data_IF_941328508104
#
_entry.id   IF_941328508104
#
_cell.length_a   1.000
_cell.length_b   1.000
_cell.length_c   1.000
_cell.angle_alpha   90.00
_cell.angle_beta   90.00
_cell.angle_gamma   90.00
#
_symmetry.space_group_name_H-M   'P 1'
#
loop_
_entity.id
_entity.type
_entity.pdbx_description
1 polymer ?
#
# COMPACT_ATOMS: atom_id res chain seq x y z
N UNK A 1 2.53 73.29 20.31
CA UNK A 1 3.73 72.23 20.56
C UNK A 1 3.08 71.03 20.82
N UNK A 2 3.75 69.87 20.54
CA UNK A 2 3.27 68.75 20.97
C UNK A 2 1.98 67.85 20.06
N UNK A 3 2.26 68.02 18.92
CA UNK A 3 1.39 66.25 18.18
C UNK A 3 1.50 65.30 19.11
N UNK A 4 1.00 64.05 19.36
CA UNK A 4 1.04 62.74 19.94
C UNK A 4 -0.57 61.57 18.92
N UNK A 5 -0.55 61.92 17.91
CA UNK A 5 -0.15 60.24 17.00
C UNK A 5 -0.75 58.73 17.60
N UNK A 6 -1.67 58.15 17.11
CA UNK A 6 -2.71 56.89 17.68
C UNK A 6 -2.06 56.03 17.83
N UNK A 7 -2.02 55.24 18.67
CA UNK A 7 -1.75 53.92 18.93
C UNK A 7 -2.73 52.87 18.55
N UNK A 8 -2.43 52.14 17.29
CA UNK A 8 -3.43 51.29 16.42
C UNK A 8 -3.12 50.10 17.25
N UNK A 9 -3.83 49.37 17.90
CA UNK A 9 -3.71 48.47 18.50
C UNK A 9 -3.85 47.15 17.49
N UNK A 10 -2.75 46.69 16.94
CA UNK A 10 -2.40 45.51 15.89
C UNK A 10 -2.55 44.28 16.97
N UNK A 11 -3.75 43.55 17.01
CA UNK A 11 -3.87 41.92 17.14
C UNK A 11 -3.40 41.42 16.22
N UNK A 12 -1.43 40.90 16.27
CA UNK A 12 -1.11 39.63 15.77
C UNK A 12 -1.95 38.37 16.54
N UNK A 13 -3.16 37.66 15.57
CA UNK A 13 -3.83 36.86 15.49
C UNK A 13 -2.13 35.73 15.36
N UNK A 14 -1.68 35.46 15.90
CA UNK A 14 -0.40 34.15 15.50
C UNK A 14 -1.32 33.09 15.44
N UNK A 15 -1.71 33.01 14.13
CA UNK A 15 -1.82 31.56 13.18
C UNK A 15 -1.21 30.82 14.03
N UNK A 16 -1.00 30.14 14.76
CA UNK A 16 0.00 29.04 15.29
C UNK A 16 -0.95 27.81 14.48
N UNK A 17 -0.14 28.36 12.98
CA UNK A 17 -0.47 26.85 11.87
C UNK A 17 0.64 25.73 13.10
N UNK A 18 -0.15 25.14 13.59
CA UNK A 18 -0.11 23.46 14.04
C UNK A 18 -0.22 22.65 12.87
N UNK A 19 0.57 22.63 12.00
CA UNK A 19 0.77 21.65 11.35
C UNK A 19 0.44 20.29 12.44
N UNK A 20 -0.50 20.17 12.18
CA UNK A 20 -0.53 18.39 12.84
C UNK A 20 0.21 18.12 11.66
N UNK A 21 1.60 17.32 11.93
CA UNK A 21 2.22 16.42 11.62
C UNK A 21 0.90 14.99 11.63
N UNK A 22 0.68 14.71 10.66
CA UNK A 22 -0.46 13.49 9.82
C UNK A 22 0.57 12.38 11.08
N UNK A 23 0.34 12.10 12.48
CA UNK A 23 0.99 11.17 12.68
C UNK A 23 0.21 9.81 12.02
N UNK A 24 1.18 9.20 11.46
CA UNK A 24 0.42 7.89 10.80
C UNK A 24 -0.26 7.30 11.92
N UNK A 25 -1.64 6.84 11.69
CA UNK A 25 -2.53 6.26 12.89
C UNK A 25 -1.77 4.97 12.59
N UNK A 26 -1.05 4.00 13.61
CA UNK A 26 -0.72 2.94 13.77
C UNK A 26 -1.73 1.64 13.63
N UNK A 27 -3.11 2.14 13.58
CA UNK A 27 -4.39 1.17 13.22
C UNK A 27 -4.65 1.19 12.18
N UNK A 28 -4.37 2.16 10.97
CA UNK A 28 -4.55 2.68 9.83
C UNK A 28 -3.25 2.04 9.04
N UNK A 29 -1.91 1.96 9.30
CA UNK A 29 -0.97 1.64 8.93
C UNK A 29 -1.48 0.32 8.93
N UNK A 30 -1.18 -0.72 10.17
CA UNK A 30 -1.86 -1.85 10.67
C UNK A 30 -2.91 -2.54 9.60
N UNK A 31 -4.20 -2.09 9.20
CA UNK A 31 -5.10 -2.18 8.28
C UNK A 31 -4.28 -2.51 7.17
N UNK A 32 -3.64 -1.62 6.51
CA UNK A 32 -2.92 -1.74 5.16
C UNK A 32 -1.81 -2.92 5.31
N UNK A 33 -1.28 -3.04 6.42
CA UNK A 33 -0.46 -3.93 5.82
C UNK A 33 -1.23 -5.47 5.65
N UNK A 34 -2.56 -5.40 6.73
CA UNK A 34 -3.41 -6.73 6.65
C UNK A 34 -3.83 -6.76 5.54
N UNK A 35 -4.06 -5.37 4.74
CA UNK A 35 -4.87 -6.33 3.29
C UNK A 35 -3.85 -5.98 2.14
N UNK A 36 -2.56 -5.30 1.96
CA UNK A 36 -1.51 -5.89 1.61
C UNK A 36 -0.89 -7.19 1.78
N UNK A 37 -1.20 -7.77 2.51
CA UNK A 37 -0.91 -9.59 2.67
C UNK A 37 -1.67 -10.18 1.77
N UNK A 38 -3.39 -9.71 2.41
CA UNK A 38 -4.25 -10.45 1.54
C UNK A 38 -4.03 -10.16 0.69
N UNK A 39 -3.85 -9.25 -0.54
CA UNK A 39 -3.99 -8.93 -1.85
C UNK A 39 -2.42 -9.94 -2.53
N UNK A 40 -1.60 -10.07 -1.48
CA UNK A 40 -0.53 -10.53 -2.19
C UNK A 40 -0.50 -12.22 -2.59
N UNK A 41 -1.79 -12.68 -1.61
CA UNK A 41 -1.93 -13.79 -1.80
C UNK A 41 -2.38 -14.40 -3.25
N UNK A 42 -3.20 -13.30 -4.48
CA UNK A 42 -3.49 -13.60 -5.38
C UNK A 42 -2.62 -13.21 -6.71
N UNK A 43 -2.33 -11.51 -5.85
CA UNK A 43 -1.32 -10.75 -7.00
C UNK A 43 0.41 -11.45 -6.92
N UNK A 44 0.99 -12.09 -6.33
CA UNK A 44 2.09 -12.36 -6.21
C UNK A 44 2.76 -13.67 -7.35
N UNK A 45 1.40 -14.69 -6.97
CA UNK A 45 1.65 -16.08 -8.35
C UNK A 45 1.66 -15.31 -9.51
N UNK A 46 0.70 -14.54 -10.16
CA UNK A 46 0.52 -13.80 -11.48
C UNK A 46 1.92 -12.78 -11.37
N UNK A 47 2.77 -12.36 -10.58
CA UNK A 47 3.88 -11.54 -10.61
C UNK A 47 4.74 -12.66 -10.74
N UNK A 48 4.83 -13.31 -10.11
CA UNK A 48 6.26 -14.61 -10.28
C UNK A 48 6.24 -15.29 -11.91
N UNK A 49 4.92 -15.53 -12.16
CA UNK A 49 4.47 -15.57 -13.49
C UNK A 49 5.58 -15.45 -14.26
N UNK A 50 4.98 -13.76 -14.68
CA UNK A 50 5.12 -12.34 -15.32
C UNK A 50 7.01 -12.73 -15.49
N UNK A 51 7.30 -12.36 -14.18
CA UNK A 51 8.93 -11.88 -13.73
C UNK A 51 9.79 -13.42 -14.57
N UNK A 52 9.37 -14.58 -13.89
CA UNK A 52 9.84 -16.13 -14.08
C UNK A 52 10.28 -15.63 -16.21
N UNK A 53 9.64 -15.32 -16.84
CA UNK A 53 9.68 -15.02 -18.44
C UNK A 53 10.76 -14.39 -18.75
N UNK A 54 10.90 -13.55 -17.86
CA UNK A 54 11.82 -12.41 -18.32
C UNK A 54 13.51 -13.40 -17.75
N UNK A 55 13.21 -13.83 -16.25
CA UNK A 55 14.40 -14.61 -15.82
C UNK A 55 13.73 -15.92 -15.24
N UNK A 56 14.24 -17.28 -15.79
CA UNK A 56 13.98 -18.45 -14.85
C UNK A 56 14.25 -18.68 -14.05
N UNK A 57 15.31 -17.92 -13.27
CA UNK A 57 15.62 -18.87 -11.65
C UNK A 57 14.84 -17.72 -10.81
N UNK A 58 14.18 -16.67 -11.18
CA UNK A 58 13.35 -15.92 -10.72
C UNK A 58 12.24 -16.57 -9.75
N UNK A 59 11.74 -17.59 -10.58
CA UNK A 59 10.96 -18.77 -10.02
C UNK A 59 11.10 -19.56 -8.98
N UNK A 60 12.45 -20.09 -9.00
CA UNK A 60 13.68 -20.57 -7.57
C UNK A 60 13.56 -19.84 -6.82
N UNK A 61 13.78 -18.32 -7.13
CA UNK A 61 14.11 -17.61 -5.94
C UNK A 61 12.03 -17.33 -4.78
N UNK A 62 11.70 -17.14 -6.12
CA UNK A 62 10.25 -16.50 -5.26
C UNK A 62 9.18 -17.81 -4.88
N UNK A 63 9.25 -18.65 -5.56
CA UNK A 63 8.47 -19.56 -4.92
C UNK A 63 8.05 -20.10 -3.90
N UNK A 64 9.57 -20.57 -3.25
CA UNK A 64 9.83 -21.10 -1.52
C UNK A 64 9.71 -19.42 -1.06
N UNK A 65 9.92 -18.60 -1.27
CA UNK A 65 9.76 -17.01 -0.16
C UNK A 65 8.17 -16.92 -0.38
N UNK A 66 7.24 -17.03 -1.45
CA UNK A 66 6.04 -17.17 -1.29
C UNK A 66 5.12 -18.29 -0.13
N UNK A 67 6.26 -19.21 -0.40
CA UNK A 67 5.35 -20.18 0.10
C UNK A 67 5.66 -20.23 2.38
N UNK A 68 6.55 -19.25 2.26
CA UNK A 68 7.35 -19.04 3.51
C UNK A 68 6.13 -17.68 3.87
N UNK A 69 6.19 -16.91 2.96
CA UNK A 69 5.54 -15.68 3.32
C UNK A 69 3.79 -15.89 3.68
N UNK A 70 2.79 -16.82 3.04
CA UNK A 70 1.72 -16.92 2.83
C UNK A 70 1.91 -18.19 4.41
N UNK A 71 2.33 -19.15 5.07
CA UNK A 71 2.97 -19.13 6.12
C UNK A 71 2.93 -19.01 7.44
N UNK A 72 3.61 -17.65 7.40
CA UNK A 72 3.98 -17.03 8.51
C UNK A 72 2.99 -15.85 8.61
N UNK A 73 2.37 -15.23 7.53
CA UNK A 73 1.35 -14.34 7.45
C UNK A 73 -0.01 -14.64 7.76
N UNK A 74 -0.74 -15.55 8.06
CA UNK A 74 -1.50 -16.35 8.06
C UNK A 74 -3.32 -15.21 8.53
N UNK A 75 -2.69 -14.93 10.13
CA UNK A 75 -3.90 -14.38 10.76
C UNK A 75 -3.65 -12.95 9.71
N UNK A 76 -2.38 -12.53 9.32
CA UNK A 76 -2.94 -11.22 8.83
C UNK A 76 -3.47 -11.22 7.38
N UNK A 77 -2.86 -11.97 6.53
CA UNK A 77 -4.11 -12.25 5.66
C UNK A 77 -5.42 -12.66 5.66
N UNK A 78 -5.75 -13.12 6.59
CA UNK A 78 -7.25 -13.44 7.08
C UNK A 78 -7.87 -11.73 7.74
N UNK A 79 -7.22 -11.46 8.38
CA UNK A 79 -7.54 -10.10 9.07
C UNK A 79 -7.81 -9.08 7.84
N UNK A 80 -7.08 -8.88 6.57
CA UNK A 80 -6.59 -8.18 5.37
C UNK A 80 -7.96 -8.48 4.35
N UNK A 81 -8.24 -10.10 4.45
CA UNK A 81 -9.36 -10.40 3.62
C UNK A 81 -10.60 -9.95 4.09
N UNK A 82 -10.79 -9.71 5.49
CA UNK A 82 -12.08 -9.26 6.26
C UNK A 82 -12.71 -8.01 6.19
N UNK A 83 -11.11 -7.35 6.05
CA UNK A 83 -11.25 -5.68 6.21
C UNK A 83 -11.47 -5.46 4.37
N UNK A 84 -11.08 -6.18 3.44
CA UNK A 84 -11.10 -6.09 2.03
C UNK A 84 -12.97 -6.24 2.07
N UNK A 85 -12.97 -7.23 2.36
CA UNK A 85 -15.12 -7.66 2.17
C UNK A 85 -15.79 -6.63 2.71
N UNK A 86 -15.80 -6.28 3.96
CA UNK A 86 -16.29 -4.99 4.43
C UNK A 86 -16.44 -3.86 3.92
N UNK A 87 -15.45 -3.23 2.58
CA UNK A 87 -16.11 -2.24 1.90
C UNK A 87 -16.41 -2.65 0.88
N UNK A 88 -16.96 -3.95 0.32
CA UNK A 88 -17.47 -4.44 -0.62
C UNK A 88 -18.91 -3.53 -0.68
N UNK A 89 -19.34 -2.61 -1.71
CA UNK A 89 -21.33 -2.14 -2.10
C UNK A 89 -21.47 -3.89 -2.50
N UNK A 90 -23.07 -3.27 -2.43
CA UNK A 90 -23.84 -4.58 -3.58
C UNK A 90 -24.21 -4.43 -4.63
N UNK A 91 -23.56 -5.71 -5.09
CA UNK A 91 -23.13 -6.41 -6.46
C UNK A 91 -21.64 -6.26 -6.77
N UNK A 92 -20.84 -6.16 -5.64
CA UNK A 92 -19.58 -6.82 -5.59
C UNK A 92 -19.06 -7.66 -6.13
N UNK A 93 -18.12 -8.24 -6.11
CA UNK A 93 -17.80 -9.87 -6.21
C UNK A 93 -16.11 -10.21 -6.09
N UNK A 94 -15.95 -10.82 -5.30
CA UNK A 94 -14.87 -11.18 -4.93
C UNK A 94 -13.93 -11.42 -6.29
N UNK A 95 -14.23 -11.77 -7.46
CA UNK A 95 -13.76 -12.08 -8.96
C UNK A 95 -12.95 -10.73 -8.84
N UNK A 96 -14.29 -10.11 -9.35
CA UNK A 96 -14.30 -8.51 -9.98
C UNK A 96 -13.36 -7.72 -9.25
N UNK A 97 -13.83 -7.49 -7.51
CA UNK A 97 -12.41 -7.09 -7.01
C UNK A 97 -11.08 -7.55 -7.14
N UNK A 98 -10.49 -9.51 -7.37
CA UNK A 98 -8.93 -9.29 -7.96
C UNK A 98 -9.01 -9.09 -9.38
N UNK A 99 -9.72 -9.10 -9.95
CA UNK A 99 -9.78 -9.01 -11.55
C UNK A 99 -8.87 -6.79 -11.88
N UNK A 100 -9.68 -6.45 -11.04
CA UNK A 100 -9.33 -4.69 -10.66
C UNK A 100 -8.03 -4.74 -10.14
N UNK A 101 -7.88 -5.44 -9.05
CA UNK A 101 -6.90 -5.15 -8.23
C UNK A 101 -5.48 -5.73 -9.00
N UNK A 102 -5.71 -6.88 -9.67
CA UNK A 102 -4.35 -7.39 -10.49
C UNK A 102 -4.00 -6.30 -11.69
N UNK A 103 -4.90 -5.97 -12.38
CA UNK A 103 -5.07 -4.61 -13.54
C UNK A 103 -4.40 -3.39 -12.83
N UNK A 104 -4.58 -3.02 -11.91
CA UNK A 104 -4.63 -1.49 -11.59
C UNK A 104 -2.72 -1.96 -10.87
N UNK A 105 -2.62 -2.79 -9.71
CA UNK A 105 -1.26 -3.25 -9.05
C UNK A 105 -0.28 -4.07 -10.16
N UNK A 106 -0.66 -4.77 -11.43
CA UNK A 106 0.58 -5.82 -12.38
C UNK A 106 0.30 -5.29 -13.72
N UNK A 107 -0.12 -4.01 -13.97
CA UNK A 107 -0.63 -3.70 -15.81
C UNK A 107 0.44 -3.00 -16.29
N UNK A 108 1.43 -2.57 -15.48
CA UNK A 108 3.02 -1.97 -15.74
C UNK A 108 3.70 -3.17 -15.49
N UNK A 109 3.75 -4.54 -15.57
CA UNK A 109 4.20 -5.26 -15.83
C UNK A 109 4.23 -5.88 -17.55
N UNK A 110 3.04 -5.51 -17.80
CA UNK A 110 2.73 -6.01 -19.44
C UNK A 110 2.94 -4.27 -20.25
N UNK A 111 2.94 -3.50 -20.00
CA UNK A 111 3.18 -2.27 -20.44
C UNK A 111 4.31 -1.42 -19.93
N UNK A 112 4.89 -1.50 -19.04
CA UNK A 112 6.05 -0.73 -18.74
C UNK A 112 7.51 -0.63 -19.14
N UNK A 113 8.47 0.02 -18.91
CA UNK A 113 9.50 -0.14 -19.68
C UNK A 113 10.51 -1.64 -19.04
N UNK A 114 11.42 -1.81 -19.18
CA UNK A 114 12.24 -3.35 -18.92
C UNK A 114 12.78 -3.14 -17.18
N UNK A 115 13.23 -1.61 -16.94
CA UNK A 115 13.61 -1.13 -15.92
C UNK A 115 12.36 -1.30 -14.82
N UNK A 116 11.34 -1.18 -15.44
CA UNK A 116 9.91 -0.78 -14.54
C UNK A 116 9.54 -2.10 -14.30
N UNK A 117 9.47 -2.85 -15.18
CA UNK A 117 9.52 -4.32 -14.75
C UNK A 117 10.10 -4.76 -13.92
N UNK A 118 11.49 -5.13 -13.96
CA UNK A 118 12.69 -5.24 -12.86
C UNK A 118 12.26 -4.62 -11.75
N UNK A 119 12.15 -3.63 -11.77
CA UNK A 119 11.78 -2.89 -10.33
C UNK A 119 10.34 -3.44 -9.30
N UNK A 120 9.68 -4.01 -10.28
CA UNK A 120 8.25 -4.91 -10.05
C UNK A 120 8.60 -6.18 -9.18
N UNK A 121 9.76 -6.58 -10.45
CA UNK A 121 10.25 -8.41 -10.00
C UNK A 121 10.99 -7.79 -8.69
N UNK A 122 12.33 -6.93 -8.33
CA UNK A 122 13.15 -7.04 -7.05
C UNK A 122 12.13 -6.62 -6.16
N UNK A 123 11.27 -5.49 -6.15
CA UNK A 123 10.39 -5.29 -5.26
C UNK A 123 9.41 -6.37 -4.56
N UNK A 124 9.58 -7.17 -5.30
CA UNK A 124 8.45 -8.67 -4.70
C UNK A 124 9.10 -9.50 -4.08
N UNK A 125 10.02 -9.20 -4.12
CA UNK A 125 11.45 -10.75 -3.55
C UNK A 125 11.54 -9.45 -2.11
N UNK A 126 11.42 -8.54 -2.28
CA UNK A 126 11.86 -7.96 -0.95
C UNK A 126 10.81 -8.17 0.14
N UNK A 127 9.91 -7.42 -0.48
CA UNK A 127 8.15 -7.82 0.13
C UNK A 127 8.05 -9.42 0.48
N UNK A 128 8.69 -10.28 -0.33
CA UNK A 128 8.41 -11.79 0.33
C UNK A 128 9.40 -11.89 1.27
N UNK A 129 10.52 -11.19 1.54
CA UNK A 129 11.56 -11.11 2.75
C UNK A 129 11.38 -10.25 3.64
N UNK A 130 10.04 -9.62 3.79
CA UNK A 130 9.79 -9.00 5.09
C UNK A 130 9.99 -7.07 4.65
N UNK A 131 9.90 -7.23 3.71
CA UNK A 131 9.72 -5.80 3.61
C UNK A 131 8.24 -5.59 3.53
N UNK A 132 7.65 -4.29 4.55
CA UNK A 132 6.49 -3.17 4.59
C UNK A 132 6.88 -2.53 3.20
N UNK A 133 5.41 -2.28 2.82
CA UNK A 133 4.83 -1.39 1.13
C UNK A 133 4.44 -0.08 2.60
N UNK A 134 4.53 1.17 2.31
CA UNK A 134 4.28 2.26 2.68
C UNK A 134 2.79 2.33 2.49
N UNK A 135 2.14 2.75 3.65
CA UNK A 135 0.53 3.48 2.98
C UNK A 135 -0.27 3.39 3.89
N UNK A 136 -1.53 3.78 3.79
CA UNK A 136 -2.29 3.84 5.12
C UNK A 136 -3.91 3.23 4.72
N UNK A 137 -4.34 2.67 5.57
CA UNK A 137 -5.93 2.33 5.22
C UNK A 137 -6.49 3.82 5.32
N UNK A 138 -7.72 3.73 4.14
CA UNK A 138 -8.56 5.19 4.02
C UNK A 138 -9.19 5.29 5.40
N UNK A 139 -9.43 6.20 6.15
CA UNK A 139 -10.25 6.42 6.97
C UNK A 139 -11.66 6.35 6.54
N UNK A 140 -12.70 5.64 7.73
CA UNK A 140 -13.88 6.01 7.27
C UNK A 140 -15.00 6.73 8.25
N UNK A 141 -15.46 8.11 7.29
CA UNK A 141 -15.86 8.94 8.02
C UNK A 141 -17.33 8.35 8.56
#
# INVERSE_FOLDING_TARGET
>A
MKTLLPIALAVALGISSAHAADVADPGRERAFQDHIAYVATFAMPVLIEKCATTDATYLQRAAPAYFRYVNTHQDQIERGRLLTLAEFEPGDTLAGYRERTLAQRLGRLDTGTPEQKQQMCEGALAMLSGMKIPGEWPPRD
#
